data_IF_085666878679
#
_entry.id   IF_085666878679
#
_cell.length_a   1.000
_cell.length_b   1.000
_cell.length_c   1.000
_cell.angle_alpha   90.00
_cell.angle_beta   90.00
_cell.angle_gamma   90.00
#
_symmetry.space_group_name_H-M   'P 1'
#
loop_
_entity.id
_entity.type
_entity.pdbx_description
1 polymer ?
2 non-polymer ?
3 non-polymer ?
4 non-polymer ?
5 water ?
#
# COMPACT_ATOMS: atom_id res chain seq x y z
N UNK A 4 -13.48 18.61 2.05
CA UNK A 4 -13.25 17.23 2.60
C UNK A 4 -13.14 17.31 4.12
N UNK A 5 -14.00 16.53 4.79
CA UNK A 5 -14.32 16.74 6.19
C UNK A 5 -14.26 15.43 6.96
N UNK A 6 -13.39 15.38 7.97
CA UNK A 6 -13.21 14.18 8.79
C UNK A 6 -13.75 14.40 10.18
N UNK A 7 -14.28 13.35 10.78
CA UNK A 7 -14.58 13.38 12.20
C UNK A 7 -13.29 13.60 13.02
N UNK A 8 -13.44 14.18 14.22
CA UNK A 8 -12.29 14.39 15.09
C UNK A 8 -11.56 13.07 15.38
N UNK A 9 -12.30 11.98 15.58
CA UNK A 9 -11.66 10.72 15.93
C UNK A 9 -10.89 10.14 14.74
N UNK A 10 -11.48 10.20 13.55
CA UNK A 10 -10.79 9.71 12.37
C UNK A 10 -9.53 10.55 12.13
N UNK A 11 -9.63 11.85 12.34
CA UNK A 11 -8.48 12.75 12.23
C UNK A 11 -7.38 12.33 13.18
N UNK A 12 -7.74 12.06 14.43
CA UNK A 12 -6.74 11.66 15.44
C UNK A 12 -6.05 10.34 15.11
N UNK A 13 -6.82 9.36 14.66
CA UNK A 13 -6.29 8.07 14.19
C UNK A 13 -5.39 8.25 12.98
N UNK A 14 -5.78 9.10 12.06
CA UNK A 14 -4.94 9.37 10.90
C UNK A 14 -3.62 10.03 11.28
N UNK A 15 -3.67 10.93 12.25
CA UNK A 15 -2.47 11.55 12.79
C UNK A 15 -1.54 10.50 13.40
N UNK A 16 -2.11 9.50 14.07
CA UNK A 16 -1.33 8.43 14.69
C UNK A 16 -0.55 7.61 13.67
N UNK A 17 -1.12 7.43 12.47
CA UNK A 17 -0.41 6.66 11.43
C UNK A 17 0.48 7.54 10.54
N UNK A 18 0.54 8.84 10.83
CA UNK A 18 1.32 9.80 10.05
C UNK A 18 2.49 10.35 10.85
N UNK A 19 3.41 11.01 10.18
CA UNK A 19 4.56 11.60 10.86
C UNK A 19 4.21 13.01 11.35
N UNK A 20 5.17 13.70 11.96
CA UNK A 20 4.88 15.01 12.54
C UNK A 20 4.63 16.08 11.47
N UNK A 21 4.98 15.78 10.22
CA UNK A 21 4.75 16.69 9.10
C UNK A 21 3.41 16.45 8.41
N UNK A 22 2.61 15.53 8.92
CA UNK A 22 1.32 15.21 8.31
C UNK A 22 1.46 14.42 7.02
N UNK A 23 2.55 13.66 6.88
CA UNK A 23 2.75 12.75 5.77
C UNK A 23 2.70 11.32 6.28
N UNK A 24 2.09 10.43 5.49
CA UNK A 24 2.02 9.02 5.84
C UNK A 24 3.31 8.40 5.32
N UNK A 25 4.24 8.07 6.23
CA UNK A 25 5.52 7.46 5.86
C UNK A 25 5.53 6.06 6.44
N UNK A 26 4.74 5.18 5.82
CA UNK A 26 4.31 3.94 6.44
C UNK A 26 4.99 2.74 5.79
N UNK A 27 5.19 1.71 6.61
CA UNK A 27 5.87 0.48 6.20
C UNK A 27 4.81 -0.61 6.00
N UNK A 28 4.85 -1.28 4.86
CA UNK A 28 3.87 -2.33 4.53
C UNK A 28 4.44 -3.72 4.69
N UNK A 29 3.77 -4.58 5.46
CA UNK A 29 4.21 -5.97 5.59
C UNK A 29 3.03 -6.85 5.91
N UNK A 30 1.97 -6.73 5.11
CA UNK A 30 0.79 -7.61 5.30
C UNK A 30 0.81 -8.81 4.38
N UNK A 31 1.94 -9.00 3.68
CA UNK A 31 2.04 -10.09 2.75
C UNK A 31 1.87 -11.43 3.46
N UNK A 32 1.16 -12.36 2.82
CA UNK A 32 0.87 -13.67 3.40
C UNK A 32 1.40 -14.75 2.49
N UNK A 33 0.57 -15.23 1.55
CA UNK A 33 1.05 -16.24 0.60
C UNK A 33 2.30 -15.81 -0.15
N UNK A 34 2.35 -14.56 -0.58
CA UNK A 34 3.50 -14.06 -1.32
C UNK A 34 4.80 -14.23 -0.52
N UNK A 35 4.75 -13.95 0.78
CA UNK A 35 5.92 -14.08 1.66
C UNK A 35 6.29 -15.55 1.81
N UNK A 36 5.28 -16.40 1.90
CA UNK A 36 5.54 -17.82 2.05
C UNK A 36 6.41 -18.34 0.88
N UNK A 37 6.07 -17.94 -0.34
CA UNK A 37 6.81 -18.35 -1.53
C UNK A 37 8.20 -17.71 -1.60
N UNK A 38 8.30 -16.45 -1.21
CA UNK A 38 9.61 -15.75 -1.13
C UNK A 38 10.55 -16.49 -0.19
N UNK A 39 10.04 -16.96 0.95
CA UNK A 39 10.84 -17.76 1.87
C UNK A 39 11.18 -19.16 1.36
N UNK A 40 10.18 -19.83 0.78
CA UNK A 40 10.31 -21.23 0.39
C UNK A 40 11.40 -21.43 -0.65
N UNK A 41 11.61 -20.44 -1.50
CA UNK A 41 12.62 -20.58 -2.58
C UNK A 41 14.01 -20.85 -2.04
N UNK A 42 14.27 -20.47 -0.79
CA UNK A 42 15.59 -20.65 -0.18
C UNK A 42 15.81 -22.03 0.43
N UNK A 43 14.80 -22.89 0.40
CA UNK A 43 14.94 -24.22 0.97
C UNK A 43 14.09 -25.32 0.35
N UNK A 44 13.31 -24.99 -0.68
CA UNK A 44 12.48 -25.96 -1.39
C UNK A 44 11.56 -26.69 -0.42
N UNK A 45 11.12 -25.98 0.61
CA UNK A 45 10.05 -26.45 1.51
C UNK A 45 9.45 -25.22 2.17
N UNK A 46 8.21 -25.33 2.61
CA UNK A 46 7.48 -24.17 3.13
C UNK A 46 8.05 -23.70 4.45
N UNK A 47 8.00 -22.37 4.70
CA UNK A 47 8.42 -21.95 6.01
C UNK A 47 7.35 -22.34 6.98
N UNK A 48 7.68 -22.28 8.26
CA UNK A 48 6.72 -22.59 9.30
C UNK A 48 5.98 -21.32 9.64
N UNK A 49 4.88 -21.46 10.38
CA UNK A 49 4.16 -20.29 10.88
C UNK A 49 5.06 -19.45 11.77
N UNK A 50 5.85 -20.14 12.59
CA UNK A 50 6.75 -19.44 13.49
C UNK A 50 7.77 -18.59 12.73
N UNK A 51 8.25 -19.10 11.59
CA UNK A 51 9.22 -18.36 10.79
C UNK A 51 8.58 -17.11 10.18
N UNK A 52 7.35 -17.25 9.68
CA UNK A 52 6.65 -16.12 9.12
C UNK A 52 6.36 -15.04 10.18
N UNK A 53 5.86 -15.45 11.34
CA UNK A 53 5.57 -14.51 12.41
C UNK A 53 6.85 -13.81 12.88
N UNK A 54 7.94 -14.58 12.98
CA UNK A 54 9.21 -14.03 13.48
C UNK A 54 9.82 -12.98 12.53
N UNK A 55 9.78 -13.21 11.23
CA UNK A 55 10.34 -12.24 10.29
C UNK A 55 9.55 -10.93 10.35
N UNK A 56 8.24 -11.03 10.54
CA UNK A 56 7.42 -9.81 10.67
C UNK A 56 7.79 -9.06 11.95
N UNK A 57 8.02 -9.79 13.04
CA UNK A 57 8.44 -9.17 14.29
C UNK A 57 9.75 -8.43 14.07
N UNK A 58 10.70 -9.05 13.38
CA UNK A 58 12.01 -8.43 13.22
C UNK A 58 11.90 -7.14 12.41
N UNK A 59 11.19 -7.22 11.28
CA UNK A 59 10.97 -6.03 10.45
C UNK A 59 10.24 -4.91 11.22
N UNK A 60 9.23 -5.27 12.01
CA UNK A 60 8.50 -4.31 12.81
C UNK A 60 9.38 -3.68 13.88
N UNK A 61 10.07 -4.49 14.67
CA UNK A 61 10.99 -4.02 15.72
C UNK A 61 12.04 -3.07 15.20
N UNK A 62 12.70 -3.46 14.12
CA UNK A 62 13.88 -2.75 13.67
C UNK A 62 13.54 -1.53 12.83
N UNK A 63 12.43 -1.57 12.09
CA UNK A 63 12.17 -0.48 11.11
C UNK A 63 11.05 0.49 11.49
N UNK A 64 10.13 0.10 12.40
CA UNK A 64 9.11 1.05 12.81
C UNK A 64 9.60 2.28 13.58
N UNK A 65 10.83 2.26 14.18
CA UNK A 65 11.33 3.51 14.72
C UNK A 65 11.51 4.59 13.60
N UNK A 66 11.52 4.13 12.35
CA UNK A 66 11.80 4.96 11.17
C UNK A 66 10.60 5.08 10.24
N UNK A 67 9.42 4.67 10.70
CA UNK A 67 8.20 4.77 9.89
C UNK A 67 7.11 5.40 10.76
N UNK A 68 6.09 5.98 10.14
CA UNK A 68 5.04 6.60 10.93
C UNK A 68 4.01 5.58 11.42
N UNK A 69 3.99 4.44 10.74
CA UNK A 69 3.05 3.36 11.03
C UNK A 69 3.47 2.11 10.26
N UNK A 70 2.89 0.98 10.64
CA UNK A 70 3.10 -0.24 9.93
C UNK A 70 1.74 -0.89 9.60
N UNK A 71 1.65 -1.40 8.39
CA UNK A 71 0.54 -2.22 7.93
C UNK A 71 0.87 -3.70 8.07
N UNK A 72 0.00 -4.40 8.77
CA UNK A 72 0.17 -5.84 9.02
C UNK A 72 -1.14 -6.57 8.78
N UNK A 73 -1.01 -7.87 8.56
CA UNK A 73 -2.15 -8.78 8.43
C UNK A 73 -2.48 -9.41 9.77
N UNK A 74 -3.77 -9.63 10.05
CA UNK A 74 -4.12 -10.41 11.26
C UNK A 74 -3.61 -11.85 11.31
N UNK A 75 -3.42 -12.50 10.16
CA UNK A 75 -3.09 -13.91 10.12
C UNK A 75 -1.74 -14.22 10.78
N UNK A 76 -0.71 -13.46 10.44
CA UNK A 76 0.64 -13.68 10.94
C UNK A 76 1.24 -12.47 11.66
N UNK A 77 0.59 -11.30 11.57
CA UNK A 77 1.20 -10.06 11.98
C UNK A 77 0.90 -9.53 13.35
N UNK A 78 0.07 -10.20 14.12
CA UNK A 78 -0.30 -9.67 15.42
C UNK A 78 0.88 -9.59 16.43
N UNK A 79 1.79 -10.59 16.46
CA UNK A 79 3.00 -10.41 17.30
C UNK A 79 3.84 -9.22 16.85
N UNK A 80 3.96 -9.05 15.54
CA UNK A 80 4.69 -7.91 14.95
C UNK A 80 4.06 -6.59 15.34
N UNK A 81 2.73 -6.55 15.36
CA UNK A 81 2.03 -5.33 15.79
C UNK A 81 2.39 -4.96 17.23
N UNK A 82 2.43 -5.96 18.12
CA UNK A 82 2.80 -5.72 19.52
C UNK A 82 4.23 -5.24 19.67
N UNK A 83 5.12 -5.68 18.76
CA UNK A 83 6.54 -5.35 18.81
C UNK A 83 6.89 -3.99 18.18
N UNK A 84 5.91 -3.29 17.60
CA UNK A 84 6.22 -2.03 16.90
C UNK A 84 6.68 -0.91 17.86
N UNK A 85 7.43 0.04 17.33
CA UNK A 85 7.86 1.22 18.07
C UNK A 85 6.67 1.97 18.65
N UNK A 86 6.84 2.48 19.85
CA UNK A 86 5.74 3.19 20.53
C UNK A 86 5.16 4.39 19.76
N UNK A 87 5.93 5.01 18.89
CA UNK A 87 5.41 6.16 18.16
C UNK A 87 4.81 5.78 16.80
N UNK A 88 4.89 4.51 16.45
CA UNK A 88 4.35 4.03 15.16
C UNK A 88 2.89 3.61 15.31
N UNK A 89 2.03 4.08 14.41
CA UNK A 89 0.64 3.65 14.34
C UNK A 89 0.52 2.27 13.69
N UNK A 90 -0.69 1.72 13.73
CA UNK A 90 -0.97 0.38 13.18
C UNK A 90 -2.14 0.42 12.18
N UNK A 91 -1.91 -0.15 11.00
CA UNK A 91 -2.99 -0.48 10.06
C UNK A 91 -3.13 -2.00 10.02
N UNK A 92 -4.36 -2.50 9.94
CA UNK A 92 -4.55 -3.93 9.74
C UNK A 92 -5.34 -4.17 8.48
N UNK A 93 -4.94 -5.19 7.74
CA UNK A 93 -5.63 -5.58 6.48
C UNK A 93 -6.89 -6.34 6.80
N UNK A 94 -7.93 -6.16 5.98
CA UNK A 94 -9.25 -6.80 6.21
C UNK A 94 -9.61 -7.77 5.10
N UNK A 95 -8.90 -7.74 3.97
CA UNK A 95 -9.25 -8.63 2.88
C UNK A 95 -8.55 -9.99 2.93
N UNK A 96 -9.22 -11.00 2.41
CA UNK A 96 -8.55 -12.23 2.00
C UNK A 96 -7.71 -11.97 0.79
N UNK A 97 -6.55 -12.64 0.68
CA UNK A 97 -5.67 -12.36 -0.44
C UNK A 97 -6.11 -13.03 -1.72
N UNK A 98 -5.79 -12.37 -2.82
CA UNK A 98 -5.78 -13.02 -4.13
C UNK A 98 -7.13 -13.13 -4.81
N UNK A 99 -7.19 -14.00 -5.80
CA UNK A 99 -8.35 -14.12 -6.65
C UNK A 99 -8.36 -15.47 -7.36
N UNK A 100 -9.45 -15.84 -8.02
CA UNK A 100 -9.52 -17.05 -8.84
C UNK A 100 -8.91 -16.68 -10.19
N UNK A 101 -7.82 -17.33 -10.58
CA UNK A 101 -7.11 -16.97 -11.81
C UNK A 101 -7.95 -17.27 -13.05
N UNK A 102 -8.89 -18.20 -12.92
CA UNK A 102 -9.73 -18.68 -14.02
C UNK A 102 -11.01 -17.87 -14.26
N UNK A 103 -11.26 -16.85 -13.44
CA UNK A 103 -12.37 -15.96 -13.78
C UNK A 103 -11.85 -14.53 -13.82
N UNK A 104 -12.60 -13.63 -14.39
CA UNK A 104 -12.11 -12.30 -14.63
C UNK A 104 -12.62 -11.32 -13.57
N UNK A 105 -13.49 -11.80 -12.66
CA UNK A 105 -14.22 -10.90 -11.79
C UNK A 105 -13.47 -10.43 -10.56
N UNK A 106 -12.50 -11.23 -10.08
CA UNK A 106 -11.68 -10.86 -8.91
C UNK A 106 -12.45 -10.20 -7.77
N UNK A 107 -13.48 -10.89 -7.31
CA UNK A 107 -14.42 -10.29 -6.37
C UNK A 107 -13.84 -10.21 -4.96
N UNK A 108 -14.25 -9.20 -4.19
CA UNK A 108 -13.63 -8.99 -2.85
C UNK A 108 -14.28 -9.86 -1.76
N UNK A 109 -13.49 -10.20 -0.74
CA UNK A 109 -14.01 -11.01 0.36
C UNK A 109 -13.21 -10.64 1.60
N UNK A 110 -13.91 -10.24 2.66
CA UNK A 110 -13.26 -9.95 3.96
C UNK A 110 -12.82 -11.25 4.67
N UNK A 111 -11.79 -11.11 5.50
CA UNK A 111 -11.34 -12.18 6.36
C UNK A 111 -12.52 -12.64 7.24
N UNK A 112 -12.75 -13.95 7.29
CA UNK A 112 -14.00 -14.48 7.86
C UNK A 112 -14.12 -14.26 9.34
N UNK A 113 -13.02 -14.16 10.05
CA UNK A 113 -13.06 -14.02 11.50
C UNK A 113 -13.14 -12.58 12.00
N UNK A 114 -13.21 -11.60 11.09
CA UNK A 114 -13.00 -10.21 11.43
C UNK A 114 -14.19 -9.35 11.04
N UNK A 115 -14.26 -8.25 11.73
CA UNK A 115 -15.17 -7.14 11.46
C UNK A 115 -14.34 -5.89 11.75
N UNK A 116 -14.80 -4.73 11.28
CA UNK A 116 -14.07 -3.50 11.62
C UNK A 116 -13.97 -3.35 13.14
N UNK A 117 -15.06 -3.60 13.84
CA UNK A 117 -15.07 -3.53 15.29
C UNK A 117 -13.96 -4.37 15.91
N UNK A 118 -13.84 -5.62 15.47
CA UNK A 118 -12.78 -6.51 15.99
C UNK A 118 -11.37 -6.04 15.66
N UNK A 119 -11.19 -5.45 14.48
CA UNK A 119 -9.89 -4.93 14.09
C UNK A 119 -9.49 -3.73 14.96
N UNK A 120 -10.46 -2.86 15.23
CA UNK A 120 -10.24 -1.78 16.20
C UNK A 120 -9.93 -2.32 17.57
N UNK A 121 -10.67 -3.32 18.01
CA UNK A 121 -10.42 -3.94 19.30
C UNK A 121 -9.05 -4.57 19.38
N UNK A 122 -8.55 -5.07 18.25
CA UNK A 122 -7.23 -5.68 18.19
C UNK A 122 -6.10 -4.64 18.15
N UNK A 123 -6.42 -3.36 18.03
CA UNK A 123 -5.47 -2.27 18.17
C UNK A 123 -5.20 -1.43 16.92
N UNK A 124 -5.92 -1.67 15.82
CA UNK A 124 -5.74 -0.88 14.59
C UNK A 124 -6.09 0.57 14.79
N UNK A 125 -5.26 1.44 14.26
CA UNK A 125 -5.57 2.86 14.11
C UNK A 125 -6.30 3.12 12.80
N UNK A 126 -6.21 2.18 11.88
CA UNK A 126 -6.83 2.30 10.56
C UNK A 126 -6.95 0.93 9.94
N UNK A 127 -7.90 0.79 9.02
CA UNK A 127 -8.13 -0.47 8.36
C UNK A 127 -7.94 -0.33 6.84
N UNK A 128 -7.17 -1.25 6.29
CA UNK A 128 -6.93 -1.32 4.86
C UNK A 128 -7.70 -2.47 4.23
N UNK A 129 -8.33 -2.21 3.09
CA UNK A 129 -8.98 -3.26 2.29
C UNK A 129 -8.50 -3.11 0.86
N UNK A 130 -8.00 -4.21 0.30
CA UNK A 130 -7.57 -4.27 -1.08
C UNK A 130 -8.70 -4.75 -2.00
N UNK A 131 -8.97 -3.96 -3.03
CA UNK A 131 -9.92 -4.28 -4.09
C UNK A 131 -9.21 -4.28 -5.42
N UNK A 132 -9.41 -5.35 -6.19
CA UNK A 132 -9.00 -5.40 -7.59
C UNK A 132 -10.09 -4.74 -8.41
N UNK A 133 -9.73 -3.82 -9.32
CA UNK A 133 -10.75 -3.11 -10.06
C UNK A 133 -10.34 -2.83 -11.50
N UNK A 134 -11.20 -3.21 -12.43
CA UNK A 134 -11.08 -2.89 -13.84
C UNK A 134 -12.28 -1.97 -14.18
N UNK A 135 -12.01 -0.69 -14.39
CA UNK A 135 -13.08 0.27 -14.69
C UNK A 135 -13.82 -0.05 -15.99
N UNK A 136 -13.16 -0.79 -16.89
CA UNK A 136 -13.76 -1.21 -18.15
C UNK A 136 -14.37 -2.61 -18.12
N UNK A 137 -14.43 -3.22 -16.95
CA UNK A 137 -14.91 -4.59 -16.81
C UNK A 137 -16.43 -4.71 -16.76
N UNK A 138 -16.89 -5.92 -16.45
CA UNK A 138 -18.31 -6.20 -16.44
C UNK A 138 -19.05 -5.26 -15.50
N UNK A 139 -20.04 -4.51 -16.01
CA UNK A 139 -20.72 -3.57 -15.14
C UNK A 139 -21.39 -4.19 -13.92
N UNK A 140 -21.93 -5.40 -14.03
CA UNK A 140 -22.56 -6.01 -12.86
C UNK A 140 -21.55 -6.43 -11.79
N UNK A 141 -20.38 -6.89 -12.23
CA UNK A 141 -19.29 -7.16 -11.30
C UNK A 141 -18.95 -5.88 -10.55
N UNK A 142 -18.87 -4.77 -11.26
CA UNK A 142 -18.49 -3.54 -10.62
C UNK A 142 -19.56 -2.98 -9.67
N UNK A 143 -20.83 -3.24 -9.97
CA UNK A 143 -21.91 -2.98 -8.99
C UNK A 143 -21.68 -3.75 -7.70
N UNK A 144 -21.36 -5.04 -7.81
CA UNK A 144 -21.10 -5.90 -6.64
C UNK A 144 -19.95 -5.34 -5.85
N UNK A 145 -18.89 -4.93 -6.55
CA UNK A 145 -17.69 -4.39 -5.87
C UNK A 145 -18.02 -3.10 -5.14
N UNK A 146 -18.77 -2.22 -5.80
CA UNK A 146 -19.16 -0.96 -5.20
C UNK A 146 -20.02 -1.18 -3.95
N UNK A 147 -20.97 -2.08 -4.05
CA UNK A 147 -21.77 -2.44 -2.87
C UNK A 147 -20.92 -2.95 -1.71
N UNK A 148 -19.94 -3.79 -2.00
CA UNK A 148 -19.06 -4.33 -0.96
C UNK A 148 -18.29 -3.22 -0.26
N UNK A 149 -17.72 -2.31 -1.04
CA UNK A 149 -16.97 -1.19 -0.47
C UNK A 149 -17.87 -0.26 0.35
N UNK A 150 -19.11 -0.07 -0.08
CA UNK A 150 -20.08 0.73 0.69
C UNK A 150 -20.29 0.14 2.10
N UNK A 151 -20.37 -1.19 2.16
CA UNK A 151 -20.54 -1.87 3.46
C UNK A 151 -19.36 -1.57 4.39
N UNK A 152 -18.15 -1.68 3.86
CA UNK A 152 -16.96 -1.48 4.68
C UNK A 152 -16.86 -0.02 5.11
N UNK A 153 -17.14 0.88 4.18
CA UNK A 153 -17.19 2.32 4.46
C UNK A 153 -18.17 2.67 5.55
N UNK A 154 -19.30 1.99 5.53
CA UNK A 154 -20.29 2.18 6.58
C UNK A 154 -19.82 1.63 7.91
N UNK A 155 -19.20 0.45 7.92
CA UNK A 155 -18.61 -0.06 9.16
C UNK A 155 -17.62 0.95 9.77
N UNK A 156 -16.76 1.51 8.93
CA UNK A 156 -15.72 2.44 9.38
C UNK A 156 -16.30 3.75 9.84
N UNK A 157 -17.44 4.15 9.28
CA UNK A 157 -18.14 5.32 9.78
C UNK A 157 -18.67 5.08 11.20
N UNK A 158 -19.29 3.92 11.40
CA UNK A 158 -19.85 3.56 12.70
C UNK A 158 -18.77 3.44 13.77
N UNK A 159 -17.68 2.78 13.44
CA UNK A 159 -16.58 2.56 14.40
C UNK A 159 -15.65 3.78 14.45
N UNK A 160 -15.87 4.72 13.53
CA UNK A 160 -15.18 6.02 13.48
C UNK A 160 -13.66 5.81 13.42
N UNK A 161 -13.27 5.04 12.41
CA UNK A 161 -11.88 4.66 12.18
C UNK A 161 -11.55 4.82 10.70
N UNK A 162 -10.34 5.28 10.40
CA UNK A 162 -10.07 5.56 9.01
C UNK A 162 -10.05 4.34 8.13
N UNK A 163 -10.65 4.49 6.94
CA UNK A 163 -10.77 3.46 5.94
C UNK A 163 -9.79 3.80 4.83
N UNK A 164 -8.77 2.96 4.69
CA UNK A 164 -7.85 3.00 3.54
C UNK A 164 -8.33 1.98 2.51
N UNK A 165 -8.69 2.43 1.31
CA UNK A 165 -8.96 1.49 0.21
C UNK A 165 -7.76 1.41 -0.67
N UNK A 166 -7.17 0.21 -0.76
CA UNK A 166 -6.14 -0.06 -1.72
C UNK A 166 -6.78 -0.52 -3.03
N UNK A 167 -6.46 0.14 -4.12
CA UNK A 167 -6.94 -0.30 -5.45
C UNK A 167 -5.78 -0.85 -6.25
N UNK A 168 -5.89 -2.10 -6.66
CA UNK A 168 -4.99 -2.70 -7.60
C UNK A 168 -5.77 -2.86 -8.90
N UNK A 169 -5.29 -2.20 -9.95
CA UNK A 169 -5.96 -2.27 -11.23
C UNK A 169 -5.58 -3.52 -12.03
N UNK A 170 -6.47 -3.88 -12.95
CA UNK A 170 -6.21 -4.95 -13.89
C UNK A 170 -7.12 -4.78 -15.08
N UNK A 171 -6.87 -5.59 -16.09
CA UNK A 171 -7.72 -5.67 -17.27
C UNK A 171 -8.19 -7.12 -17.39
N UNK A 172 -9.51 -7.30 -17.47
CA UNK A 172 -10.13 -8.61 -17.64
C UNK A 172 -9.50 -9.38 -18.80
N UNK A 173 -8.96 -8.66 -19.78
CA UNK A 173 -8.42 -9.27 -21.00
C UNK A 173 -6.90 -9.37 -21.08
N UNK A 174 -6.18 -8.85 -20.09
CA UNK A 174 -4.70 -8.85 -20.09
C UNK A 174 -4.19 -9.59 -18.86
N UNK A 175 -3.40 -10.65 -19.06
CA UNK A 175 -2.98 -11.47 -17.91
C UNK A 175 -1.84 -10.83 -17.12
N UNK A 176 -0.87 -10.24 -17.82
CA UNK A 176 0.32 -9.75 -17.15
C UNK A 176 0.33 -8.23 -17.01
N UNK A 177 0.24 -7.74 -15.78
CA UNK A 177 0.26 -6.30 -15.52
C UNK A 177 1.63 -5.66 -15.72
N UNK A 178 2.68 -6.49 -15.90
CA UNK A 178 4.02 -5.96 -16.19
C UNK A 178 4.23 -5.75 -17.67
N UNK A 179 3.26 -6.13 -18.51
CA UNK A 179 3.42 -6.05 -19.96
C UNK A 179 3.31 -4.63 -20.54
N UNK A 180 3.79 -4.49 -21.77
CA UNK A 180 3.63 -3.25 -22.53
C UNK A 180 2.15 -2.99 -22.82
N UNK A 181 1.41 -4.05 -23.14
CA UNK A 181 -0.02 -3.94 -23.39
C UNK A 181 -0.76 -3.35 -22.17
N UNK A 182 -0.41 -3.80 -20.98
CA UNK A 182 -1.03 -3.20 -19.79
C UNK A 182 -0.53 -1.77 -19.54
N UNK A 183 0.74 -1.51 -19.83
CA UNK A 183 1.31 -0.19 -19.61
C UNK A 183 0.51 0.84 -20.40
N UNK A 184 0.02 0.42 -21.58
CA UNK A 184 -0.75 1.30 -22.45
C UNK A 184 -2.16 1.64 -21.97
N UNK A 185 -2.69 0.88 -21.03
CA UNK A 185 -4.01 1.20 -20.46
C UNK A 185 -3.94 1.59 -18.96
N UNK A 186 -2.79 1.50 -18.32
CA UNK A 186 -2.72 1.64 -16.86
C UNK A 186 -3.20 3.01 -16.38
N UNK A 187 -2.83 4.08 -17.09
CA UNK A 187 -3.17 5.42 -16.61
C UNK A 187 -4.68 5.54 -16.46
N UNK A 188 -5.41 5.10 -17.48
CA UNK A 188 -6.86 5.07 -17.49
C UNK A 188 -7.40 4.19 -16.35
N UNK A 189 -6.82 3.02 -16.18
CA UNK A 189 -7.32 2.10 -15.14
C UNK A 189 -7.18 2.69 -13.75
N UNK A 190 -6.02 3.26 -13.46
CA UNK A 190 -5.70 3.82 -12.14
C UNK A 190 -6.51 5.09 -11.87
N UNK A 191 -6.41 6.06 -12.77
CA UNK A 191 -7.02 7.35 -12.50
C UNK A 191 -8.57 7.29 -12.53
N UNK A 192 -9.15 6.53 -13.46
CA UNK A 192 -10.61 6.42 -13.48
C UNK A 192 -11.16 5.59 -12.31
N UNK A 193 -10.39 4.63 -11.79
CA UNK A 193 -10.82 3.89 -10.60
C UNK A 193 -10.86 4.84 -9.40
N UNK A 194 -9.88 5.72 -9.31
CA UNK A 194 -9.83 6.68 -8.21
C UNK A 194 -11.02 7.62 -8.26
N UNK A 195 -11.39 8.03 -9.47
CA UNK A 195 -12.58 8.88 -9.67
C UNK A 195 -13.84 8.19 -9.14
N UNK A 196 -14.04 6.93 -9.51
CA UNK A 196 -15.19 6.16 -9.05
C UNK A 196 -15.26 6.13 -7.51
N UNK A 197 -14.16 5.78 -6.88
CA UNK A 197 -14.17 5.56 -5.43
C UNK A 197 -13.98 6.83 -4.60
N UNK A 198 -13.88 7.99 -5.26
CA UNK A 198 -13.90 9.27 -4.55
C UNK A 198 -15.32 9.70 -4.12
N UNK A 199 -16.35 9.02 -4.63
CA UNK A 199 -17.72 9.34 -4.27
C UNK A 199 -17.94 9.17 -2.78
N UNK A 200 -18.68 10.12 -2.22
CA UNK A 200 -18.92 10.16 -0.78
C UNK A 200 -19.45 8.84 -0.23
N UNK A 201 -20.29 8.17 -0.99
CA UNK A 201 -20.99 6.95 -0.54
C UNK A 201 -20.05 5.79 -0.15
N UNK A 202 -18.79 5.82 -0.56
CA UNK A 202 -17.88 4.74 -0.22
C UNK A 202 -17.18 4.90 1.12
N UNK A 203 -17.25 6.09 1.70
CA UNK A 203 -16.74 6.34 3.06
C UNK A 203 -15.24 6.21 3.20
N UNK A 204 -14.52 6.40 2.11
CA UNK A 204 -13.07 6.20 2.09
C UNK A 204 -12.36 7.43 2.65
N UNK A 205 -11.36 7.21 3.49
CA UNK A 205 -10.55 8.31 4.04
C UNK A 205 -9.23 8.54 3.34
N UNK A 206 -8.58 7.45 2.95
CA UNK A 206 -7.33 7.50 2.21
C UNK A 206 -7.36 6.43 1.10
N UNK A 207 -6.91 6.82 -0.08
CA UNK A 207 -6.71 5.87 -1.18
C UNK A 207 -5.24 5.42 -1.23
N UNK A 208 -5.01 4.10 -1.31
CA UNK A 208 -3.68 3.57 -1.52
C UNK A 208 -3.65 3.04 -2.95
N UNK A 209 -2.81 3.64 -3.78
CA UNK A 209 -2.90 3.47 -5.21
C UNK A 209 -1.53 3.28 -5.85
N UNK A 210 -1.59 2.78 -7.07
CA UNK A 210 -0.42 2.62 -7.91
C UNK A 210 -0.08 4.00 -8.49
N UNK A 211 1.19 4.23 -8.76
CA UNK A 211 1.55 5.32 -9.66
C UNK A 211 0.91 4.99 -11.03
N UNK A 212 0.50 6.00 -11.79
CA UNK A 212 -0.39 5.72 -12.93
C UNK A 212 0.29 5.11 -14.15
N UNK A 213 1.62 5.26 -14.21
CA UNK A 213 2.42 4.71 -15.30
C UNK A 213 3.25 3.54 -14.78
N UNK A 214 3.66 2.68 -15.70
CA UNK A 214 4.77 1.76 -15.42
C UNK A 214 6.06 2.47 -15.80
N UNK A 215 6.84 2.86 -14.78
CA UNK A 215 7.98 3.75 -15.01
C UNK A 215 9.06 3.13 -15.88
N UNK A 216 9.17 1.80 -15.87
CA UNK A 216 10.20 1.17 -16.70
C UNK A 216 9.90 1.31 -18.20
N UNK A 217 8.74 1.85 -18.56
CA UNK A 217 8.43 2.18 -19.95
C UNK A 217 8.35 3.70 -20.19
N UNK A 218 8.85 4.51 -19.25
CA UNK A 218 8.84 5.97 -19.45
C UNK A 218 10.18 6.38 -20.04
N UNK A 219 10.15 7.26 -21.04
CA UNK A 219 11.38 7.79 -21.65
C UNK A 219 12.39 8.20 -20.57
N UNK A 220 13.63 7.75 -20.73
CA UNK A 220 14.70 8.05 -19.76
C UNK A 220 14.91 6.92 -18.78
N UNK A 221 13.82 6.31 -18.34
CA UNK A 221 13.88 5.14 -17.49
C UNK A 221 13.87 3.87 -18.33
N UNK A 222 13.36 3.94 -19.55
CA UNK A 222 13.17 2.76 -20.38
C UNK A 222 14.48 2.24 -20.93
N UNK A 223 14.72 0.94 -20.75
CA UNK A 223 15.85 0.26 -21.38
C UNK A 223 15.44 -0.32 -22.74
N UNK A 224 14.13 -0.52 -22.92
CA UNK A 224 13.60 -1.01 -24.20
C UNK A 224 12.54 -0.10 -24.78
N UNK A 225 11.39 -0.69 -25.12
CA UNK A 225 10.29 0.07 -25.72
C UNK A 225 9.87 1.20 -24.78
N UNK A 226 9.53 2.34 -25.38
CA UNK A 226 9.05 3.50 -24.63
C UNK A 226 7.55 3.66 -24.90
N UNK A 227 6.76 3.59 -23.83
CA UNK A 227 5.31 3.76 -23.92
C UNK A 227 4.88 5.21 -23.66
N UNK A 228 5.57 5.92 -22.78
CA UNK A 228 5.22 7.30 -22.48
C UNK A 228 6.47 8.19 -22.59
N UNK A 229 6.32 9.34 -23.24
CA UNK A 229 7.33 10.40 -23.11
C UNK A 229 7.37 10.91 -21.68
N UNK A 230 8.42 11.64 -21.32
CA UNK A 230 8.46 12.23 -19.98
C UNK A 230 7.24 13.16 -19.77
N UNK A 231 6.86 13.93 -20.79
CA UNK A 231 5.73 14.84 -20.64
C UNK A 231 4.39 14.12 -20.51
N UNK A 232 4.22 13.04 -21.26
CA UNK A 232 3.02 12.22 -21.11
C UNK A 232 2.94 11.62 -19.72
N UNK A 233 4.06 11.15 -19.21
CA UNK A 233 4.07 10.59 -17.87
C UNK A 233 3.72 11.65 -16.83
N UNK A 234 4.25 12.85 -17.02
CA UNK A 234 3.97 13.97 -16.11
C UNK A 234 2.49 14.30 -16.15
N UNK A 235 1.90 14.30 -17.35
CA UNK A 235 0.46 14.54 -17.47
C UNK A 235 -0.32 13.48 -16.72
N UNK A 236 0.14 12.24 -16.76
CA UNK A 236 -0.55 11.15 -16.08
C UNK A 236 -0.61 11.39 -14.58
N UNK A 237 0.48 11.90 -14.02
CA UNK A 237 0.52 12.25 -12.60
C UNK A 237 -0.41 13.43 -12.25
N UNK A 238 -0.48 14.43 -13.12
CA UNK A 238 -1.39 15.54 -12.90
C UNK A 238 -2.83 15.08 -12.97
N UNK A 239 -3.11 14.18 -13.89
CA UNK A 239 -4.47 13.64 -14.05
C UNK A 239 -4.86 12.81 -12.83
N UNK A 240 -3.88 12.12 -12.23
CA UNK A 240 -4.10 11.37 -10.99
C UNK A 240 -4.48 12.29 -9.87
N UNK A 241 -3.70 13.36 -9.72
CA UNK A 241 -3.97 14.34 -8.67
C UNK A 241 -5.37 14.94 -8.85
N UNK A 242 -5.77 15.14 -10.11
CA UNK A 242 -7.10 15.71 -10.44
C UNK A 242 -8.25 14.68 -10.28
N UNK A 243 -7.91 13.40 -10.14
CA UNK A 243 -8.91 12.32 -10.10
C UNK A 243 -9.55 12.14 -8.73
N UNK A 244 -9.01 12.78 -7.71
CA UNK A 244 -9.58 12.68 -6.36
C UNK A 244 -9.24 13.90 -5.53
N UNK A 245 -10.11 14.24 -4.58
CA UNK A 245 -9.76 15.19 -3.53
C UNK A 245 -9.39 14.52 -2.20
N UNK A 246 -9.46 13.19 -2.15
CA UNK A 246 -9.06 12.44 -0.95
C UNK A 246 -7.53 12.43 -0.83
N UNK A 247 -7.01 12.32 0.39
CA UNK A 247 -5.63 11.93 0.55
C UNK A 247 -5.36 10.63 -0.19
N UNK A 248 -4.21 10.53 -0.83
CA UNK A 248 -3.80 9.27 -1.43
C UNK A 248 -2.31 9.04 -1.25
N UNK A 249 -1.95 7.78 -1.19
CA UNK A 249 -0.57 7.37 -0.99
C UNK A 249 -0.21 6.28 -1.97
N UNK A 250 1.09 6.16 -2.28
CA UNK A 250 1.55 5.17 -3.23
C UNK A 250 2.06 3.88 -2.59
N UNK A 251 1.70 2.76 -3.20
CA UNK A 251 2.32 1.47 -2.87
C UNK A 251 3.55 1.30 -3.76
N UNK A 252 4.51 0.48 -3.33
CA UNK A 252 5.75 0.36 -4.08
C UNK A 252 5.67 -0.63 -5.24
N UNK A 253 4.77 -1.60 -5.12
CA UNK A 253 4.61 -2.68 -6.11
C UNK A 253 5.88 -3.52 -6.25
N UNK A 254 6.75 -3.48 -5.24
CA UNK A 254 7.99 -4.28 -5.24
C UNK A 254 9.06 -3.86 -6.24
N UNK A 255 8.99 -2.62 -6.73
CA UNK A 255 10.08 -2.08 -7.53
C UNK A 255 11.29 -1.90 -6.61
N UNK A 256 12.45 -1.62 -7.20
CA UNK A 256 13.68 -1.41 -6.45
C UNK A 256 13.58 -0.16 -5.57
N UNK A 257 14.36 -0.12 -4.51
CA UNK A 257 14.42 1.07 -3.67
C UNK A 257 14.77 2.29 -4.54
N UNK A 258 15.77 2.15 -5.42
CA UNK A 258 16.17 3.29 -6.25
C UNK A 258 15.04 3.75 -7.17
N UNK A 259 14.42 2.83 -7.88
CA UNK A 259 13.33 3.22 -8.77
C UNK A 259 12.18 3.86 -7.98
N UNK A 260 11.83 3.32 -6.80
CA UNK A 260 10.75 3.93 -6.01
C UNK A 260 11.11 5.39 -5.63
N UNK A 261 12.33 5.60 -5.16
CA UNK A 261 12.79 6.97 -4.88
C UNK A 261 12.65 7.87 -6.11
N UNK A 262 13.12 7.40 -7.27
CA UNK A 262 13.05 8.19 -8.49
C UNK A 262 11.63 8.51 -8.89
N UNK A 263 10.72 7.57 -8.67
CA UNK A 263 9.30 7.74 -9.02
C UNK A 263 8.68 8.84 -8.19
N UNK A 264 9.04 8.91 -6.91
CA UNK A 264 8.50 9.90 -6.00
C UNK A 264 8.98 11.31 -6.40
N UNK A 265 10.26 11.40 -6.72
CA UNK A 265 10.83 12.66 -7.24
C UNK A 265 10.11 13.06 -8.53
N UNK A 266 9.95 12.12 -9.44
CA UNK A 266 9.22 12.40 -10.70
C UNK A 266 7.78 12.88 -10.47
N UNK A 267 7.08 12.17 -9.60
CA UNK A 267 5.70 12.50 -9.24
C UNK A 267 5.59 13.95 -8.73
N UNK A 268 6.48 14.32 -7.80
CA UNK A 268 6.48 15.65 -7.23
C UNK A 268 6.79 16.71 -8.29
N UNK A 269 7.80 16.45 -9.10
CA UNK A 269 8.14 17.39 -10.16
C UNK A 269 6.98 17.61 -11.17
N UNK A 270 6.21 16.55 -11.42
CA UNK A 270 5.09 16.62 -12.38
C UNK A 270 3.92 17.42 -11.85
N UNK A 271 3.80 17.49 -10.52
CA UNK A 271 2.70 18.20 -9.86
C UNK A 271 1.75 17.37 -9.01
N UNK A 272 2.04 16.09 -8.79
CA UNK A 272 1.19 15.28 -7.93
C UNK A 272 1.42 15.72 -6.48
N UNK A 273 0.35 15.81 -5.70
CA UNK A 273 0.46 16.15 -4.30
C UNK A 273 0.07 14.91 -3.49
N UNK A 274 0.74 13.81 -3.80
CA UNK A 274 0.60 12.56 -3.05
C UNK A 274 1.02 12.78 -1.58
N UNK A 275 0.39 12.02 -0.68
CA UNK A 275 0.42 12.32 0.72
C UNK A 275 1.21 11.32 1.53
N UNK A 276 2.05 10.60 0.83
CA UNK A 276 2.93 9.61 1.45
C UNK A 276 2.93 8.29 0.72
N UNK A 277 3.32 7.24 1.45
CA UNK A 277 3.50 5.94 0.86
C UNK A 277 3.18 4.88 1.92
N UNK A 278 2.80 3.70 1.44
CA UNK A 278 2.78 2.48 2.25
C UNK A 278 3.76 1.60 1.49
N UNK A 279 5.01 1.60 1.94
CA UNK A 279 6.10 1.02 1.18
C UNK A 279 6.55 -0.29 1.87
N UNK A 280 6.54 -1.36 1.11
CA UNK A 280 6.88 -2.71 1.61
C UNK A 280 8.18 -3.27 1.08
N UNK A 281 8.08 -4.10 0.05
CA UNK A 281 9.21 -4.86 -0.47
C UNK A 281 10.42 -3.98 -0.83
N UNK A 282 10.16 -2.79 -1.39
CA UNK A 282 11.26 -1.88 -1.76
C UNK A 282 12.17 -1.62 -0.54
N UNK A 283 11.59 -1.64 0.67
CA UNK A 283 12.37 -1.45 1.89
C UNK A 283 12.99 -2.75 2.43
N UNK A 284 12.20 -3.81 2.58
CA UNK A 284 12.66 -4.99 3.34
C UNK A 284 13.00 -6.26 2.54
N UNK A 285 12.87 -6.22 1.22
CA UNK A 285 13.04 -7.42 0.36
C UNK A 285 14.26 -8.25 0.72
N UNK A 286 15.43 -7.60 0.84
CA UNK A 286 16.68 -8.32 1.09
C UNK A 286 16.76 -9.08 2.41
N UNK A 287 15.89 -8.75 3.37
CA UNK A 287 15.92 -9.44 4.65
C UNK A 287 15.48 -10.91 4.56
N UNK A 288 14.69 -11.26 3.53
CA UNK A 288 14.10 -12.60 3.46
C UNK A 288 15.20 -13.64 3.29
N UNK A 289 16.08 -13.45 2.31
CA UNK A 289 17.17 -14.41 2.11
C UNK A 289 18.09 -14.55 3.33
N UNK A 290 18.41 -13.41 3.96
CA UNK A 290 19.28 -13.42 5.12
C UNK A 290 18.68 -14.16 6.30
N UNK A 291 17.41 -13.90 6.55
CA UNK A 291 16.70 -14.59 7.60
C UNK A 291 16.73 -16.12 7.39
N UNK A 292 16.41 -16.55 6.18
CA UNK A 292 16.28 -17.99 5.89
C UNK A 292 17.65 -18.68 5.96
N UNK A 293 18.65 -18.08 5.31
CA UNK A 293 19.98 -18.69 5.20
C UNK A 293 20.91 -18.43 6.39
N UNK A 294 20.82 -17.26 7.01
CA UNK A 294 21.77 -16.91 8.07
C UNK A 294 21.15 -16.78 9.45
N UNK A 295 19.83 -16.69 9.53
CA UNK A 295 19.12 -16.72 10.81
C UNK A 295 18.63 -15.37 11.30
N UNK A 296 18.07 -15.39 12.51
CA UNK A 296 17.36 -14.24 13.08
C UNK A 296 18.26 -13.05 13.37
N UNK A 297 19.38 -13.28 14.05
CA UNK A 297 20.27 -12.17 14.36
C UNK A 297 20.92 -11.61 13.11
N UNK A 298 21.23 -12.45 12.14
CA UNK A 298 21.77 -11.97 10.86
C UNK A 298 20.74 -11.08 10.17
N UNK A 299 19.49 -11.52 10.19
CA UNK A 299 18.42 -10.70 9.60
C UNK A 299 18.26 -9.36 10.33
N UNK A 300 18.34 -9.37 11.65
CA UNK A 300 18.36 -8.12 12.43
C UNK A 300 19.48 -7.19 11.98
N UNK A 301 20.68 -7.75 11.78
CA UNK A 301 21.80 -6.94 11.29
C UNK A 301 21.59 -6.43 9.87
N UNK A 302 20.95 -7.20 9.00
CA UNK A 302 20.56 -6.69 7.67
C UNK A 302 19.61 -5.50 7.84
N UNK A 303 18.59 -5.67 8.65
CA UNK A 303 17.62 -4.58 8.87
C UNK A 303 18.25 -3.33 9.44
N UNK A 304 19.26 -3.50 10.32
CA UNK A 304 19.94 -2.39 10.95
C UNK A 304 20.96 -1.70 10.05
N UNK A 305 21.19 -2.25 8.86
CA UNK A 305 22.20 -1.73 7.94
C UNK A 305 21.52 -1.40 6.61
N UNK A 306 21.33 -2.40 5.76
CA UNK A 306 20.70 -2.20 4.46
C UNK A 306 19.25 -1.75 4.59
N UNK A 307 18.48 -2.34 5.50
CA UNK A 307 17.08 -1.93 5.65
C UNK A 307 16.98 -0.52 6.13
N UNK A 308 17.80 -0.21 7.11
CA UNK A 308 17.85 1.13 7.66
C UNK A 308 18.26 2.14 6.61
N UNK A 309 19.27 1.81 5.80
CA UNK A 309 19.64 2.71 4.72
C UNK A 309 18.47 2.93 3.74
N UNK A 310 17.80 1.84 3.37
CA UNK A 310 16.65 1.97 2.45
C UNK A 310 15.60 2.92 3.00
N UNK A 311 15.16 2.69 4.23
CA UNK A 311 14.07 3.48 4.77
C UNK A 311 14.46 4.92 5.09
N UNK A 312 15.70 5.13 5.52
CA UNK A 312 16.20 6.50 5.72
C UNK A 312 16.30 7.27 4.42
N UNK A 313 16.71 6.60 3.35
CA UNK A 313 16.74 7.25 2.05
C UNK A 313 15.31 7.59 1.60
N UNK A 314 14.37 6.68 1.83
CA UNK A 314 12.96 6.95 1.54
C UNK A 314 12.45 8.16 2.30
N UNK A 315 12.70 8.22 3.60
CA UNK A 315 12.28 9.36 4.40
C UNK A 315 12.87 10.67 3.91
N UNK A 316 14.13 10.67 3.51
CA UNK A 316 14.68 11.92 3.02
C UNK A 316 14.03 12.35 1.68
N UNK A 317 13.71 11.41 0.80
CA UNK A 317 12.98 11.72 -0.41
C UNK A 317 11.58 12.23 -0.07
N UNK A 318 10.91 11.57 0.89
CA UNK A 318 9.56 12.00 1.25
C UNK A 318 9.52 13.43 1.77
N UNK A 319 10.53 13.84 2.54
CA UNK A 319 10.54 15.20 3.07
C UNK A 319 10.47 16.21 1.93
N UNK A 320 11.08 15.90 0.79
CA UNK A 320 11.11 16.88 -0.30
C UNK A 320 10.07 16.65 -1.41
N UNK A 321 9.32 15.55 -1.33
CA UNK A 321 8.41 15.20 -2.41
C UNK A 321 6.95 15.06 -1.99
N UNK A 322 6.69 14.60 -0.76
CA UNK A 322 5.32 14.35 -0.31
C UNK A 322 4.62 15.62 0.21
N UNK A 323 3.30 15.65 0.07
CA UNK A 323 2.49 16.77 0.53
C UNK A 323 1.66 16.35 1.74
N UNK A 324 1.56 17.21 2.78
CA UNK A 324 0.80 16.75 3.96
C UNK A 324 -0.67 16.60 3.66
N UNK A 325 -1.30 15.60 4.26
CA UNK A 325 -2.73 15.36 3.98
C UNK A 325 -3.60 16.41 4.69
N UNK A 326 -3.02 17.06 5.69
CA UNK A 326 -3.74 18.05 6.46
C UNK A 326 -4.16 19.21 5.56
N UNK A 327 -3.51 19.38 4.41
CA UNK A 327 -3.87 20.41 3.46
C UNK A 327 -5.07 20.05 2.57
N UNK A 328 -5.47 18.78 2.58
CA UNK A 328 -6.60 18.29 1.79
C UNK A 328 -7.86 18.11 2.64
N UNK A 329 -7.69 18.05 3.96
CA UNK A 329 -8.69 17.58 4.90
C UNK A 329 -8.70 18.46 6.14
N UNK A 330 -9.89 18.69 6.71
CA UNK A 330 -10.01 19.29 8.07
C UNK A 330 -11.14 18.63 8.87
N UNK A 331 -11.16 18.86 10.18
CA UNK A 331 -12.14 18.26 11.07
C UNK A 331 -13.51 18.93 10.97
N UNK A 332 -14.57 18.13 11.11
CA UNK A 332 -15.95 18.66 11.13
C UNK A 332 -16.98 17.75 11.79
X LIG B 1 4.53 -3.06 -1.42
X LIG B 1 3.64 -3.02 -2.71
X LIG B 1 5.23 -1.70 -1.38
X LIG B 1 3.60 -3.34 -0.22
X LIG B 1 5.46 -4.26 -1.55
X LIG C 1 -20.42 7.49 3.51
X LIG C 1 -21.79 7.93 3.60
X LIG C 1 -20.11 6.50 4.61
X LIG C 1 -21.11 5.52 4.61
X LIG D 1 3.20 8.08 14.03
X LIG E 1 -10.49 -11.72 16.93
X LIG E 1 -11.47 -10.87 17.50
X LIG E 1 -10.91 -12.18 15.53
X LIG E 1 -12.14 -12.89 15.61
X LIG F 1 2.58 -1.87 -13.97
X LIG F 1 3.34 -0.80 -13.36
X LIG F 1 1.65 -2.51 -12.94
X LIG F 1 2.43 -3.11 -11.87
X LIG G 1 0.76 -4.86 -1.60
X LIG G 1 -0.48 -4.55 -2.24
X LIG G 1 0.74 -4.28 -0.19
X LIG G 1 -0.50 -4.55 0.49
X LIG H 1 -19.10 -8.26 4.71
X LIG H 1 -18.19 -7.20 4.36
X LIG H 1 -20.45 -8.11 4.05
X LIG H 1 -21.54 -8.15 5.00
X LIG I 1 -7.68 17.07 -6.53
X LIG J 1 13.03 3.26 -0.80
X LIG J 1 14.36 3.62 -0.36
X LIG J 1 12.67 1.92 -0.13
X LIG J 1 12.81 2.02 1.29
X LIG K 1 -0.69 11.29 -20.92
X LIG K 1 -1.36 11.09 -22.19
X LIG K 1 -1.26 10.35 -19.86
X LIG K 1 -2.69 10.42 -19.78
X LIG L 1 -3.85 13.63 -23.63
X LIG L 1 -2.49 14.10 -23.64
X LIG L 1 -4.31 13.45 -22.18
X LIG L 1 -3.23 13.01 -21.36
#
# INVERSE_FOLDING_TARGET
SNAMILSQQKYNYLAKVSDSNGVISALAFDQRGALKCLMAQYQMKEPTVAQMEELKVLVSEELTPYASSILLDPEYGLPAAQARDREAGLLLAYEKTGYDANTTSRLPDCLVDWSIKRLKEAGADAVKFLLYYDVDGDPQVNVQKQAYIERIGSECQAEDIPFFLEILTYDETISNNSSVEFAKVKVHKVNDAMKVFSAERFGIDVLKVEVPVNMVYVEGFAEGEVVYSKEEAAQAFREQEASTDLPYIYLSAGVSAELFQETLVFAHKAGAKFNGVLCGRATWAGSVQVYMEEGKEAARQWLRTSGLQNINELNKVLKTTASPWTEKVSVG
PO4 P O1 O2 O3 O4
EDO C1 O1 C2 O2
K K
EDO C1 O1 C2 O2
EDO C1 O1 C2 O2
EDO C1 O1 C2 O2
EDO C1 O1 C2 O2
K K
EDO C1 O1 C2 O2
EDO C1 O1 C2 O2
EDO C1 O1 C2 O2
#
